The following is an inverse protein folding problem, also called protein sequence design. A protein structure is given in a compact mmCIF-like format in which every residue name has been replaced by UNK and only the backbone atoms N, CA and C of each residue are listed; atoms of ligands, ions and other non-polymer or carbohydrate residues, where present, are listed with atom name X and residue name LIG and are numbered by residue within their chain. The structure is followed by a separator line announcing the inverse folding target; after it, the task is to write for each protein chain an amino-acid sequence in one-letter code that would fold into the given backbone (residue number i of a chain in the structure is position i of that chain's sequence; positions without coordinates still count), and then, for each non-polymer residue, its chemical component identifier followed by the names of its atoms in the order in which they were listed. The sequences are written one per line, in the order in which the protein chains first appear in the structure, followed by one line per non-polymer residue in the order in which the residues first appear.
data_IF_614326717867
#
_entry.id   IF_614326717867
#
_cell.length_a   1.000
_cell.length_b   1.000
_cell.length_c   1.000
_cell.angle_alpha   90.00
_cell.angle_beta   90.00
_cell.angle_gamma   90.00
#
_symmetry.space_group_name_H-M   'P 1'
#
loop_
_entity.id
_entity.type
_entity.pdbx_description
1 polymer ?
#
# COMPACT_ATOMS: atom_id res chain seq x y z
N UNK A 1 -15.76 12.17 -3.97
CA UNK A 1 -15.01 11.39 -3.02
C UNK A 1 -13.58 12.04 -3.20
N UNK A 2 -12.85 11.75 -1.89
CA UNK A 2 -11.41 11.76 -2.15
C UNK A 2 -10.77 10.84 -1.98
N UNK A 3 -9.28 9.86 -2.56
CA UNK A 3 -8.93 9.46 -2.12
C UNK A 3 -7.69 9.19 -2.55
N UNK A 4 -6.89 8.87 -1.15
CA UNK A 4 -5.47 8.85 -1.20
C UNK A 4 -4.79 7.58 -1.90
N UNK A 5 -3.86 7.42 -2.00
CA UNK A 5 -3.17 5.70 -2.64
C UNK A 5 -1.72 6.18 -2.15
N UNK A 6 -1.82 5.38 -1.51
CA UNK A 6 -0.37 5.18 -0.84
C UNK A 6 0.66 3.73 -1.68
N UNK A 7 1.38 4.11 -2.57
CA UNK A 7 2.13 2.83 -3.47
C UNK A 7 3.63 3.00 -2.47
N UNK A 8 3.51 1.46 -2.00
CA UNK A 8 5.06 1.49 -1.20
C UNK A 8 5.24 -0.23 -1.25
N UNK A 9 6.44 -0.48 -0.96
CA UNK A 9 6.89 -2.15 -0.82
C UNK A 9 6.23 -2.85 0.64
N UNK A 10 6.04 -1.69 1.55
CA UNK A 10 5.36 -2.60 3.13
C UNK A 10 6.64 -3.99 3.12
N UNK A 11 7.80 -3.69 3.47
CA UNK A 11 8.48 -4.90 3.99
C UNK A 11 9.21 -4.86 5.29
N UNK A 12 8.61 -4.97 6.09
CA UNK A 12 7.03 -4.73 6.12
C UNK A 12 6.67 -3.72 6.40
N UNK A 13 5.17 -3.18 6.85
CA UNK A 13 4.58 -2.21 7.06
C UNK A 13 5.29 -1.79 8.51
N UNK A 14 5.00 -0.72 8.96
CA UNK A 14 5.86 -0.06 10.08
C UNK A 14 5.33 1.27 10.55
N UNK A 15 5.64 1.72 12.03
CA UNK A 15 4.79 3.08 12.62
C UNK A 15 4.80 4.24 11.48
N UNK A 16 5.69 4.33 10.54
CA UNK A 16 5.82 5.70 9.93
C UNK A 16 4.79 5.65 8.79
N UNK A 17 4.69 4.72 7.84
CA UNK A 17 3.91 4.15 7.36
C UNK A 17 2.14 4.50 8.02
N UNK A 18 2.16 3.84 9.06
CA UNK A 18 0.30 4.10 9.49
C UNK A 18 1.05 5.50 9.92
N UNK A 19 1.80 6.68 10.73
CA UNK A 19 1.45 7.64 10.71
C UNK A 19 1.45 8.49 9.83
N UNK A 20 1.71 8.23 8.37
CA UNK A 20 2.03 9.15 7.09
C UNK A 20 0.55 8.60 6.84
N UNK A 21 -0.29 7.52 6.77
CA UNK A 21 -1.62 7.31 6.99
C UNK A 21 -2.70 8.30 7.04
N UNK A 22 -2.39 8.37 8.53
CA UNK A 22 -2.82 9.07 9.69
C UNK A 22 -2.91 11.12 9.48
N UNK A 23 -1.93 11.06 9.13
CA UNK A 23 -1.70 12.61 8.99
C UNK A 23 -2.23 12.74 7.52
N UNK A 24 -2.76 12.24 6.45
CA UNK A 24 -3.21 12.58 5.65
C UNK A 24 -4.64 12.27 5.70
N UNK A 25 -4.98 11.12 6.68
CA UNK A 25 -6.52 11.55 7.30
C UNK A 25 -6.94 12.57 7.54
N UNK A 26 -6.07 13.05 8.24
CA UNK A 26 -6.38 14.25 9.11
C UNK A 26 -6.27 15.79 8.49
N UNK A 27 -5.43 16.03 7.90
CA UNK A 27 -4.95 17.28 7.09
C UNK A 27 -5.90 17.09 5.79
N UNK A 28 -6.00 15.71 5.22
CA UNK A 28 -6.28 16.33 4.04
C UNK A 28 -8.02 15.95 3.97
N UNK A 29 -8.50 15.23 5.07
CA UNK A 29 -10.07 15.18 4.93
C UNK A 29 -10.42 13.91 3.51
N UNK A 30 -9.43 13.16 3.54
CA UNK A 30 -9.90 11.69 2.68
C UNK A 30 -10.96 11.33 3.22
N UNK A 31 -11.93 10.56 1.93
CA UNK A 31 -12.79 9.86 2.07
C UNK A 31 -12.25 7.86 2.19
N UNK A 32 -10.72 8.15 1.74
CA UNK A 32 -10.52 6.55 2.06
C UNK A 32 -8.85 6.95 1.53
N UNK A 33 -8.38 6.20 2.11
CA UNK A 33 -6.92 5.91 1.88
C UNK A 33 -6.54 4.12 1.44
N UNK A 34 -5.84 4.19 0.15
CA UNK A 34 -5.75 2.77 -0.29
C UNK A 34 -4.04 2.70 -0.50
N UNK A 35 -3.82 1.56 0.32
CA UNK A 35 -2.50 0.67 0.38
C UNK A 35 -2.56 0.21 -0.83
N UNK A 36 -1.30 0.29 -2.05
CA UNK A 36 -0.98 -0.83 -3.05
C UNK A 36 0.36 -1.26 -2.36
N UNK A 37 0.55 -2.33 -2.30
CA UNK A 37 1.61 -3.29 -2.27
C UNK A 37 2.24 -3.33 -3.21
N UNK A 38 3.64 -2.76 -3.70
CA UNK A 38 4.41 -2.93 -5.05
C UNK A 38 4.66 -4.96 -5.31
N UNK A 39 4.24 -5.14 -6.22
CA UNK A 39 5.05 -6.63 -6.33
C UNK A 39 6.56 -6.73 -6.86
N UNK A 40 7.39 -5.75 -7.81
CA UNK A 40 8.29 -6.07 -7.86
C UNK A 40 8.96 -4.92 -8.62
N UNK A 41 9.31 -3.62 -7.50
CA UNK A 41 10.04 -2.46 -7.89
C UNK A 41 11.04 -2.48 -8.93
N UNK A 42 11.39 -1.84 -9.55
CA UNK A 42 12.30 -1.43 -10.87
C UNK A 42 13.58 -1.96 -10.13
N UNK A 43 13.81 -0.83 -9.19
CA UNK A 43 15.07 -0.24 -8.43
C UNK A 43 15.41 -0.74 -7.25
N UNK A 44 14.90 -1.85 -6.85
CA UNK A 44 15.85 -2.77 -5.72
C UNK A 44 14.88 -3.95 -5.79
N UNK A 45 16.17 -4.98 -5.30
CA UNK A 45 15.59 -6.39 -5.06
C UNK A 45 15.03 -6.34 -3.50
N UNK A 46 14.12 -7.34 -3.76
CA UNK A 46 13.33 -7.49 -2.60
C UNK A 46 13.58 -8.87 -1.69
N UNK A 47 14.20 -9.02 -0.78
CA UNK A 47 15.28 -10.24 0.08
C UNK A 47 14.42 -11.03 1.18
N UNK A 48 13.50 -9.96 1.94
CA UNK A 48 13.34 -10.37 3.13
C UNK A 48 11.90 -11.04 3.23
N UNK A 49 11.25 -10.77 3.09
CA UNK A 49 9.65 -11.15 3.18
C UNK A 49 9.00 -11.49 1.72
N UNK A 50 8.09 -12.84 1.79
CA UNK A 50 7.26 -12.74 0.56
C UNK A 50 6.30 -11.43 0.23
N UNK A 51 5.86 -11.62 -0.81
CA UNK A 51 4.65 -10.45 -1.18
C UNK A 51 3.38 -10.90 -0.28
N UNK A 52 2.99 -12.30 -0.39
CA UNK A 52 2.08 -12.76 0.59
C UNK A 52 1.79 -12.31 2.27
N UNK A 53 3.00 -12.07 2.69
CA UNK A 53 3.66 -12.27 4.12
C UNK A 53 3.27 -10.37 4.42
N UNK A 54 3.70 -9.37 3.10
CA UNK A 54 3.83 -8.29 3.37
C UNK A 54 2.21 -8.07 3.24
N UNK A 55 1.51 -8.42 2.41
CA UNK A 55 0.15 -7.85 2.08
C UNK A 55 -0.85 -8.11 3.74
N UNK A 56 -0.02 -9.36 4.17
CA UNK A 56 -1.18 -9.91 5.45
C UNK A 56 -0.86 -8.99 6.82
N UNK A 57 0.53 -8.45 6.62
CA UNK A 57 0.82 -8.06 7.64
C UNK A 57 0.42 -6.70 7.57
N UNK A 58 0.39 -5.69 5.96
CA UNK A 58 -0.23 -4.65 6.08
C UNK A 58 -1.76 -4.94 6.43
N UNK A 59 -2.64 -6.31 5.94
CA UNK A 59 -3.45 -6.09 6.38
C UNK A 59 -4.33 -5.80 7.82
N UNK A 60 -3.61 -6.40 8.51
CA UNK A 60 -3.87 -6.88 10.00
C UNK A 60 -2.70 -5.37 10.81
N UNK A 61 -1.91 -4.31 9.68
CA UNK A 61 -1.85 -3.10 10.58
C UNK A 61 -3.23 -1.82 10.24
N UNK A 62 -3.95 -2.36 9.19
CA UNK A 62 -4.57 -1.44 9.39
C UNK A 62 -6.83 -2.40 9.34
N UNK A 63 -6.39 -3.17 9.91
CA UNK A 63 -7.73 -4.02 10.44
C UNK A 63 -8.80 -3.54 11.29
N UNK A 64 -8.45 -2.44 11.90
CA UNK A 64 -9.23 -1.43 12.77
C UNK A 64 -9.71 -0.39 12.33
N UNK A 65 -9.22 0.15 10.92
CA UNK A 65 -8.94 1.76 10.34
C UNK A 65 -10.47 1.42 8.96
N UNK A 66 -11.19 2.58 9.79
CA UNK A 66 -12.30 2.06 8.54
C UNK A 66 -12.75 2.82 7.43
N UNK A 67 -11.03 3.32 7.10
CA UNK A 67 -10.95 4.38 6.12
C UNK A 67 -9.49 3.70 5.21
N UNK A 68 -8.75 2.38 5.99
CA UNK A 68 -8.14 2.06 5.16
C UNK A 68 -8.04 1.07 4.39
N UNK A 69 -7.61 0.78 3.44
CA UNK A 69 -7.64 -0.31 2.01
C UNK A 69 -6.32 -1.08 2.25
N UNK A 70 -6.32 -2.34 1.23
CA UNK A 70 -5.26 -2.48 0.64
C UNK A 70 -5.72 -3.37 -0.66
N UNK A 71 -5.32 -2.44 -1.68
CA UNK A 71 -5.46 -2.88 -2.83
C UNK A 71 -4.29 -3.70 -3.43
N UNK A 72 -4.66 -4.97 -4.33
CA UNK A 72 -3.86 -5.96 -4.57
C UNK A 72 -3.02 -5.78 -5.99
N UNK A 73 -3.72 -4.61 -6.74
CA UNK A 73 -3.71 -4.96 -7.87
C UNK A 73 -2.21 -4.59 -8.60
N UNK A 74 -1.02 -4.30 -8.23
CA UNK A 74 0.02 -4.25 -9.21
C UNK A 74 0.35 -5.93 -8.30
N UNK A 75 -0.01 -6.38 -7.62
CA UNK A 75 0.54 -8.04 -7.45
C UNK A 75 -0.11 -8.81 -8.52
N UNK A 76 -1.73 -8.80 -8.45
CA UNK A 76 -2.20 -9.62 -9.82
C UNK A 76 -2.16 -9.06 -10.82
N UNK A 77 -1.77 -8.05 -11.32
CA UNK A 77 -0.71 -7.55 -12.62
C UNK A 77 0.27 -8.18 -13.05
N UNK A 78 0.97 -8.69 -11.58
CA UNK A 78 2.56 -9.24 -11.81
C UNK A 78 3.72 -8.68 -12.46
N UNK A 79 4.66 -9.26 -13.13
CA UNK A 79 5.74 -8.26 -13.23
C UNK A 79 6.18 -7.09 -12.63
N UNK A 80 6.96 -6.22 -13.38
CA UNK A 80 7.37 -5.16 -12.35
C UNK A 80 6.23 -4.22 -12.57
N UNK A 81 6.48 -3.15 -11.55
CA UNK A 81 5.19 -2.10 -11.38
C UNK A 81 6.17 -1.04 -11.91
N UNK A 82 4.99 -0.38 -12.42
CA UNK A 82 5.01 1.00 -12.29
C UNK A 82 3.91 1.86 -11.97
N UNK A 83 3.97 2.61 -11.41
CA UNK A 83 3.08 3.95 -10.86
C UNK A 83 1.86 4.20 -11.87
N UNK A 84 2.38 4.25 -13.69
CA UNK A 84 1.31 4.56 -14.34
C UNK A 84 0.35 3.28 -14.49
N UNK A 85 0.68 1.96 -14.44
CA UNK A 85 -0.14 0.62 -14.27
C UNK A 85 -1.02 0.76 -13.54
N UNK A 86 -0.46 1.04 -12.28
CA UNK A 86 -0.79 1.30 -10.95
C UNK A 86 -2.40 2.34 -10.69
N UNK A 87 -2.74 3.05 -11.48
CA UNK A 87 -3.47 4.33 -11.21
C UNK A 87 -4.12 3.98 -12.80
N UNK A 88 -4.23 3.19 -13.44
CA UNK A 88 -5.09 2.36 -14.82
C UNK A 88 -5.69 1.21 -14.02
N UNK A 89 -5.59 0.38 -13.04
CA UNK A 89 -6.28 -0.42 -12.49
C UNK A 89 -7.55 -0.31 -11.82
#
# INVERSE_FOLDING_TARGET
MRIAILGGTYNPVHIVHMFLAKEIEHFLSVDKIIFIPTHKPVHKRIESISVKDRIELLKLAIQHESKMFVDECDIINGGITYTVDTLAC
#
